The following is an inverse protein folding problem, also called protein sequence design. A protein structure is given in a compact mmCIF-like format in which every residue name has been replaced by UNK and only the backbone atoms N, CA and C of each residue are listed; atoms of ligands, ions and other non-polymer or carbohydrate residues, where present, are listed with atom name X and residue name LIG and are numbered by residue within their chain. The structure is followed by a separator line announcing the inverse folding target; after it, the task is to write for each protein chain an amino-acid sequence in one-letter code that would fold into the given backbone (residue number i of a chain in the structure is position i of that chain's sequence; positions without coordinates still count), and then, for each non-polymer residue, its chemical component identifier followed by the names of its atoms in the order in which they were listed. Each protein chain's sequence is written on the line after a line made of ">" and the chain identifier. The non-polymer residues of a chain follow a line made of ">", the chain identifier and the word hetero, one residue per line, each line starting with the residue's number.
data_IF_645898514862
#
_entry.id   IF_645898514862
#
_cell.length_a   1.000
_cell.length_b   1.000
_cell.length_c   1.000
_cell.angle_alpha   90.00
_cell.angle_beta   90.00
_cell.angle_gamma   90.00
#
_symmetry.space_group_name_H-M   'P 1'
#
loop_
_entity.id
_entity.type
_entity.pdbx_description
1 polymer ?
#
# COMPACT_ATOMS: atom_id res chain seq x y z
N UNK A 1 -2.99 -25.80 -9.66
CA UNK A 1 -2.54 -24.83 -10.29
C UNK A 1 -3.41 -23.98 -9.23
N UNK A 2 -4.16 -24.00 -8.75
CA UNK A 2 -4.81 -22.90 -7.60
C UNK A 2 -4.35 -23.53 -6.33
N UNK A 3 -3.16 -22.43 -5.34
CA UNK A 3 -2.99 -22.32 -4.54
C UNK A 3 -4.08 -22.80 -2.90
N UNK A 4 -3.60 -22.92 -1.65
CA UNK A 4 -4.22 -23.01 -0.73
C UNK A 4 -4.93 -21.92 -0.37
N UNK A 5 -4.71 -20.61 -0.76
CA UNK A 5 -4.78 -19.46 -0.66
C UNK A 5 -5.80 -19.07 -2.08
N UNK A 6 -6.36 -19.51 -3.02
CA UNK A 6 -6.93 -19.03 -3.92
C UNK A 6 -6.24 -18.72 -5.25
N UNK A 7 -4.64 -18.42 -5.04
CA UNK A 7 -4.02 -17.93 -6.23
C UNK A 7 -3.43 -18.91 -7.47
N UNK A 8 -3.35 -18.22 -8.41
CA UNK A 8 -2.41 -19.07 -9.46
C UNK A 8 -0.59 -18.93 -8.98
N UNK A 9 -0.17 -20.42 -9.59
CA UNK A 9 0.59 -20.82 -9.21
C UNK A 9 1.28 -21.67 -10.18
N UNK A 10 1.51 -21.15 -11.56
CA UNK A 10 2.09 -22.18 -12.53
C UNK A 10 3.81 -21.76 -12.92
N UNK A 11 4.58 -22.80 -12.33
CA UNK A 11 5.47 -22.82 -13.09
C UNK A 11 5.74 -22.41 -14.43
N UNK A 12 7.27 -22.46 -15.19
CA UNK A 12 7.61 -22.41 -16.69
C UNK A 12 6.90 -23.69 -17.54
N UNK A 13 7.17 -24.73 -16.31
CA UNK A 13 6.74 -25.96 -17.30
C UNK A 13 5.05 -26.02 -17.97
N UNK A 14 4.54 -26.13 -16.38
CA UNK A 14 2.74 -25.95 -16.31
C UNK A 14 2.27 -24.87 -16.83
N UNK A 15 2.62 -23.41 -17.08
CA UNK A 15 2.21 -22.31 -17.79
C UNK A 15 2.06 -22.74 -19.16
N UNK A 16 3.60 -22.72 -19.75
CA UNK A 16 3.71 -23.56 -21.18
C UNK A 16 3.10 -24.38 -21.52
N UNK A 17 2.70 -25.80 -21.09
CA UNK A 17 1.87 -26.64 -21.42
C UNK A 17 0.21 -26.25 -21.39
N UNK A 18 0.28 -25.27 -20.34
CA UNK A 18 -1.40 -24.65 -20.28
C UNK A 18 -1.53 -24.36 -22.27
N UNK A 19 -0.64 -23.04 -22.23
CA UNK A 19 -0.69 -22.34 -23.48
C UNK A 19 -0.33 -23.11 -24.90
N UNK A 20 0.29 -24.56 -24.86
CA UNK A 20 0.39 -25.26 -25.74
C UNK A 20 -0.91 -25.92 -26.22
N UNK A 21 -1.42 -26.48 -24.76
CA UNK A 21 -3.15 -27.18 -24.93
C UNK A 21 -4.00 -26.15 -25.61
N UNK A 22 -4.28 -25.28 -24.78
CA UNK A 22 -5.43 -24.44 -25.06
C UNK A 22 -5.50 -22.76 -25.79
N UNK A 23 -4.15 -22.79 -26.20
CA UNK A 23 -4.32 -21.19 -26.58
C UNK A 23 -4.20 -20.36 -25.77
N UNK A 24 -3.53 -19.10 -26.08
CA UNK A 24 -3.76 -17.88 -24.92
C UNK A 24 -5.04 -17.35 -24.58
N UNK A 25 -5.91 -17.35 -25.96
CA UNK A 25 -7.40 -16.78 -25.49
C UNK A 25 -8.05 -17.44 -24.87
N UNK A 26 -8.20 -19.12 -25.31
CA UNK A 26 -9.27 -20.16 -24.23
C UNK A 26 -8.52 -19.72 -22.99
N UNK A 27 -7.36 -20.03 -22.94
CA UNK A 27 -6.62 -19.61 -21.00
C UNK A 27 -7.08 -18.44 -20.45
N UNK A 28 -7.20 -17.52 -21.48
CA UNK A 28 -7.96 -15.88 -20.90
C UNK A 28 -9.14 -16.27 -20.44
N UNK A 29 -10.38 -16.75 -20.96
CA UNK A 29 -11.40 -17.06 -21.09
C UNK A 29 -11.98 -17.77 -19.71
N UNK A 30 -10.59 -18.85 -19.97
CA UNK A 30 -10.48 -20.00 -18.22
C UNK A 30 -10.76 -19.08 -16.89
N UNK A 31 -9.33 -18.34 -17.24
CA UNK A 31 -8.95 -17.62 -15.79
C UNK A 31 -10.07 -16.39 -15.92
N UNK A 32 -10.39 -15.91 -16.77
CA UNK A 32 -11.44 -14.57 -16.93
C UNK A 32 -12.82 -15.16 -15.97
N UNK A 33 -13.16 -16.56 -16.44
CA UNK A 33 -14.45 -17.58 -15.79
C UNK A 33 -13.97 -17.37 -13.85
N UNK A 34 -13.07 -18.07 -13.97
CA UNK A 34 -12.37 -18.14 -12.56
C UNK A 34 -12.32 -16.51 -11.26
N UNK A 35 -12.16 -15.16 -12.09
CA UNK A 35 -11.87 -14.29 -11.67
C UNK A 35 -13.67 -13.35 -11.21
N UNK A 36 -14.64 -13.64 -12.40
CA UNK A 36 -16.17 -13.77 -11.97
C UNK A 36 -16.85 -14.79 -11.17
N UNK A 37 -16.18 -15.91 -10.98
CA UNK A 37 -16.93 -16.41 -10.44
C UNK A 37 -16.49 -16.51 -8.74
N UNK A 38 -15.17 -15.55 -8.46
CA UNK A 38 -15.02 -15.26 -7.38
C UNK A 38 -13.73 -16.22 -6.71
N UNK A 39 -13.44 -17.73 -7.87
CA UNK A 39 -12.80 -19.03 -7.58
C UNK A 39 -11.19 -18.48 -7.69
N UNK A 40 -11.36 -17.23 -8.04
CA UNK A 40 -9.40 -16.57 -7.92
C UNK A 40 -9.69 -14.80 -7.39
N UNK A 41 -9.46 -14.91 -6.40
CA UNK A 41 -9.66 -13.61 -5.26
C UNK A 41 -8.15 -12.66 -5.91
N UNK A 42 -8.68 -11.33 -6.23
CA UNK A 42 -8.36 -10.29 -6.17
C UNK A 42 -5.84 -10.76 -5.69
N UNK A 43 -5.18 -10.62 -6.88
CA UNK A 43 -3.58 -10.87 -6.99
C UNK A 43 -3.09 -9.81 -5.56
N UNK A 44 -3.43 -10.07 -4.44
CA UNK A 44 -2.70 -9.26 -2.76
C UNK A 44 -1.32 -9.51 -2.76
N UNK A 45 -0.79 -8.62 -2.26
CA UNK A 45 0.47 -8.24 -1.96
C UNK A 45 1.00 -9.51 -0.64
N UNK A 46 -0.10 -9.60 -0.26
CA UNK A 46 0.01 -10.44 1.28
C UNK A 46 0.81 -12.29 0.30
N UNK A 47 0.20 -12.29 -0.48
CA UNK A 47 0.46 -13.96 -1.01
C UNK A 47 2.09 -13.64 -1.38
N UNK A 48 2.74 -12.40 -1.52
CA UNK A 48 4.05 -12.73 -2.25
C UNK A 48 5.48 -11.46 -1.77
N UNK A 49 4.53 -10.84 -0.87
CA UNK A 49 5.77 -9.93 -0.63
C UNK A 49 6.81 -10.50 0.74
N UNK A 50 6.23 -11.77 1.22
CA UNK A 50 7.13 -11.89 1.96
C UNK A 50 8.46 -13.20 1.40
N UNK A 51 8.36 -13.15 0.24
CA UNK A 51 9.43 -13.29 -1.11
C UNK A 51 11.04 -12.60 -0.65
N UNK A 52 10.70 -11.06 -0.10
CA UNK A 52 11.85 -10.03 0.20
C UNK A 52 12.14 -9.75 1.64
N UNK A 53 11.38 -11.18 2.64
CA UNK A 53 11.99 -11.43 4.01
C UNK A 53 10.49 -11.40 4.44
N UNK A 54 10.33 -12.08 5.83
CA UNK A 54 8.69 -12.08 6.78
C UNK A 54 8.66 -10.52 7.32
N UNK A 55 7.29 -10.64 7.40
CA UNK A 55 6.98 -9.35 8.50
C UNK A 55 7.55 -8.91 9.10
N UNK A 56 8.22 -9.56 10.43
CA UNK A 56 9.36 -9.11 11.44
C UNK A 56 10.53 -8.81 10.63
N UNK A 57 11.01 -9.61 9.46
CA UNK A 57 12.49 -8.77 8.99
C UNK A 57 11.96 -7.34 8.58
N UNK A 58 10.39 -7.49 7.73
CA UNK A 58 10.49 -5.87 7.05
C UNK A 58 10.16 -4.95 8.59
N UNK A 59 9.40 -5.37 9.54
CA UNK A 59 9.04 -4.84 10.33
C UNK A 59 10.42 -3.84 11.44
N UNK A 60 11.44 -5.31 11.63
CA UNK A 60 12.70 -4.80 12.01
C UNK A 60 13.65 -4.00 11.23
N UNK A 61 13.33 -3.84 10.14
CA UNK A 61 14.64 -3.19 8.96
C UNK A 61 13.54 -1.55 9.49
N UNK A 62 11.99 -1.76 9.59
CA UNK A 62 11.44 -0.48 10.09
C UNK A 62 12.11 0.28 11.22
N UNK A 63 12.36 -0.50 12.22
CA UNK A 63 13.11 -0.37 13.23
C UNK A 63 14.11 0.42 13.78
N UNK A 64 15.23 -0.31 12.24
CA UNK A 64 16.72 -0.10 12.15
C UNK A 64 16.54 1.28 11.20
N UNK A 65 15.68 1.34 11.12
CA UNK A 65 15.89 2.33 9.45
C UNK A 65 16.42 3.81 10.11
N UNK A 66 17.61 4.20 9.00
CA UNK A 66 17.73 5.38 9.50
C UNK A 66 17.40 6.35 8.31
N UNK A 67 16.73 7.33 8.43
CA UNK A 67 16.07 7.98 7.78
C UNK A 67 16.92 9.16 7.16
N UNK A 68 16.81 9.42 6.19
CA UNK A 68 17.92 10.60 5.14
C UNK A 68 17.42 11.59 5.14
N UNK A 69 17.77 12.67 5.57
CA UNK A 69 17.16 14.02 5.56
C UNK A 69 18.59 15.14 4.74
N UNK A 70 17.99 15.56 3.95
CA UNK A 70 19.15 16.53 3.01
C UNK A 70 18.42 17.88 2.61
N UNK A 71 19.36 19.02 3.60
CA UNK A 71 18.90 20.22 2.98
C UNK A 71 19.56 20.50 2.28
N UNK A 72 18.75 20.94 1.22
CA UNK A 72 18.37 21.59 -0.42
C UNK A 72 17.39 22.09 -1.11
N UNK A 73 17.82 22.79 -1.83
CA UNK A 73 16.51 24.04 -2.52
C UNK A 73 15.96 22.69 -3.12
N UNK A 74 14.59 22.62 -3.44
CA UNK A 74 14.04 22.15 -4.00
C UNK A 74 14.14 22.05 -5.33
N UNK A 75 13.85 20.82 -6.43
CA UNK A 75 14.15 21.03 -7.69
C UNK A 75 13.08 21.44 -8.47
N UNK A 76 11.70 21.41 -8.12
CA UNK A 76 10.81 21.78 -8.44
C UNK A 76 11.15 23.76 -7.93
N UNK A 77 10.29 24.17 -9.02
CA UNK A 77 9.94 26.40 -8.94
C UNK A 77 9.02 25.88 -7.93
N UNK A 78 9.26 26.76 -6.63
CA UNK A 78 8.47 27.21 -5.19
C UNK A 78 7.16 28.17 -6.06
N UNK A 79 7.41 28.92 -7.24
CA UNK A 79 6.52 29.95 -7.65
C UNK A 79 5.17 29.30 -8.30
N UNK A 80 5.06 27.29 -8.88
CA UNK A 80 4.37 26.77 -9.20
C UNK A 80 3.41 26.66 -7.84
N UNK A 81 3.47 26.48 -6.91
CA UNK A 81 3.25 25.69 -5.60
C UNK A 81 2.32 26.97 -4.86
N UNK A 82 3.14 28.53 -4.82
CA UNK A 82 3.10 29.57 -4.39
C UNK A 82 1.79 30.31 -4.75
N UNK A 83 1.69 29.87 -7.29
CA UNK A 83 0.51 30.83 -7.04
C UNK A 83 -1.09 29.90 -6.79
N UNK A 84 -0.65 28.42 -6.24
CA UNK A 84 -1.95 27.15 -6.22
C UNK A 84 -2.25 27.79 -4.86
N UNK A 85 -1.06 28.15 -4.09
CA UNK A 85 -1.72 28.18 -2.76
C UNK A 85 -1.74 29.79 -1.83
N UNK A 86 -1.66 30.66 -3.07
CA UNK A 86 -2.11 32.07 -2.53
C UNK A 86 -1.58 32.20 -1.43
N UNK A 87 -2.77 33.51 -0.64
CA UNK A 87 -2.19 34.31 0.69
C UNK A 87 -1.91 32.92 1.91
N UNK A 88 -2.33 31.46 1.71
CA UNK A 88 -1.88 30.17 2.48
C UNK A 88 0.11 30.18 2.53
N UNK A 89 0.59 30.82 1.18
CA UNK A 89 1.76 30.75 1.47
C UNK A 89 2.43 31.56 2.06
N UNK A 90 2.16 32.99 2.26
CA UNK A 90 2.98 33.84 2.98
C UNK A 90 2.30 33.82 4.63
N UNK A 91 1.65 32.98 5.06
CA UNK A 91 1.84 32.61 6.27
C UNK A 91 2.64 31.40 7.21
N UNK A 92 2.86 30.53 5.89
CA UNK A 92 4.18 29.79 6.36
C UNK A 92 5.09 29.35 5.66
N UNK A 93 6.56 29.48 6.31
CA UNK A 93 8.05 29.30 6.34
C UNK A 93 7.71 28.02 5.20
N UNK A 94 8.05 28.49 4.51
CA UNK A 94 8.80 26.70 3.01
C UNK A 94 10.13 26.40 3.70
N UNK A 95 10.64 26.63 4.79
CA UNK A 95 11.71 26.04 5.57
C UNK A 95 11.15 25.22 6.62
N UNK A 96 12.02 24.38 7.04
CA UNK A 96 12.11 23.96 8.63
C UNK A 96 13.08 24.57 9.17
N UNK A 97 13.17 25.13 10.36
CA UNK A 97 14.46 25.76 10.71
C UNK A 97 15.32 26.44 10.19
N UNK A 98 14.65 27.11 8.67
CA UNK A 98 15.72 27.85 8.12
C UNK A 98 16.22 27.16 6.74
N UNK A 99 15.54 26.07 6.78
CA UNK A 99 16.26 24.99 5.26
C UNK A 99 15.28 24.12 4.88
N UNK A 100 14.96 24.36 3.01
CA UNK A 100 14.27 23.15 2.56
C UNK A 100 14.72 22.26 2.90
N UNK A 101 13.93 21.28 3.60
CA UNK A 101 14.46 19.84 4.21
C UNK A 101 13.44 18.80 2.91
N UNK A 102 14.13 18.41 2.47
CA UNK A 102 13.94 16.54 2.03
C UNK A 102 14.02 15.63 2.24
N UNK A 103 13.30 14.64 2.57
CA UNK A 103 12.97 13.65 3.39
C UNK A 103 12.86 12.38 2.60
N UNK A 104 13.94 11.34 2.29
CA UNK A 104 13.47 9.87 1.55
C UNK A 104 14.54 9.71 0.85
N UNK A 105 14.14 8.18 0.92
CA UNK A 105 14.98 7.00 0.32
C UNK A 105 14.19 6.69 -1.00
N UNK A 106 14.71 6.34 -1.91
CA UNK A 106 13.71 5.60 -3.01
C UNK A 106 13.86 4.11 -2.61
N UNK A 107 15.21 3.02 -1.74
CA UNK A 107 15.36 1.82 -1.85
C UNK A 107 14.53 1.17 -1.00
N UNK A 108 13.83 1.53 -0.03
CA UNK A 108 13.33 0.73 0.88
C UNK A 108 11.85 0.03 0.50
N UNK A 109 11.22 0.12 -0.18
CA UNK A 109 9.71 -0.41 -1.01
C UNK A 109 9.57 -1.52 -0.44
N UNK A 110 10.48 -2.14 -1.20
CA UNK A 110 10.08 -4.38 -0.97
C UNK A 110 10.02 -4.09 0.12
N UNK A 111 10.98 -3.67 0.97
CA UNK A 111 12.22 -4.35 2.56
C UNK A 111 10.81 -3.82 3.96
N UNK A 112 10.49 -2.52 3.90
CA UNK A 112 9.92 -1.82 4.52
C UNK A 112 8.51 -1.38 4.14
N UNK A 113 8.00 -0.11 3.01
CA UNK A 113 7.32 0.36 2.79
C UNK A 113 6.26 -0.34 2.59
N UNK A 114 5.88 -1.50 1.95
CA UNK A 114 5.15 -2.28 1.35
C UNK A 114 4.46 -3.15 2.83
N UNK A 115 4.79 -3.08 4.12
CA UNK A 115 4.16 -3.44 4.84
C UNK A 115 2.77 -3.26 5.22
N UNK A 116 2.31 -2.49 5.52
CA UNK A 116 0.94 -2.01 5.38
C UNK A 116 0.01 -2.46 4.41
N UNK A 117 0.17 -2.76 3.40
CA UNK A 117 -0.34 -3.52 2.36
C UNK A 117 -0.48 -4.89 2.86
N UNK A 118 -0.15 -6.05 3.61
CA UNK A 118 -0.25 -7.02 4.05
C UNK A 118 -1.48 -6.84 4.93
N UNK A 119 -1.97 -6.45 5.65
CA UNK A 119 -2.86 -5.77 6.68
C UNK A 119 -4.27 -4.99 6.09
N UNK A 120 -3.89 -3.93 5.12
CA UNK A 120 -5.08 -2.88 4.94
C UNK A 120 -5.09 -3.03 3.43
N UNK A 121 -4.40 -3.61 2.47
CA UNK A 121 -4.70 -3.71 0.93
C UNK A 121 -6.19 -3.90 0.26
N UNK A 122 -6.91 -4.87 0.73
CA UNK A 122 -8.55 -4.88 0.97
C UNK A 122 -8.85 -4.06 0.71
N UNK A 123 -9.00 -3.27 2.01
CA UNK A 123 -9.90 -2.24 1.65
C UNK A 123 -9.26 -1.32 0.86
N UNK A 124 -7.92 -0.81 0.49
CA UNK A 124 -7.30 -0.41 -0.42
C UNK A 124 -7.53 -0.65 -2.16
N UNK A 125 -7.43 -1.33 -2.46
CA UNK A 125 -8.48 -2.15 -3.89
C UNK A 125 -9.77 -1.90 -3.85
N UNK A 126 -9.95 -1.96 -3.07
CA UNK A 126 -12.08 -1.26 -3.08
C UNK A 126 -11.79 0.25 -3.20
N UNK A 127 -10.86 0.94 -2.96
CA UNK A 127 -11.12 2.75 -3.08
C UNK A 127 -10.59 2.89 -4.17
N UNK A 128 -11.43 4.17 -4.85
CA UNK A 128 -11.23 4.65 -5.81
C UNK A 128 -9.54 5.12 -5.92
N UNK A 129 -8.84 5.41 -6.81
CA UNK A 129 -7.75 6.19 -7.05
C UNK A 129 -8.00 7.53 -6.95
N UNK A 130 -7.51 8.79 -6.83
CA UNK A 130 -7.50 10.19 -6.85
C UNK A 130 -7.89 10.49 -8.50
N UNK A 131 -9.18 10.89 -8.86
CA UNK A 131 -9.83 11.43 -10.01
C UNK A 131 -10.00 10.02 -11.12
N UNK A 132 -10.04 8.72 -10.20
CA UNK A 132 -10.42 7.38 -11.23
C UNK A 132 -12.32 7.69 -11.06
N UNK A 133 -12.90 6.53 -11.59
CA UNK A 133 -14.39 6.10 -11.56
C UNK A 133 -14.04 4.76 -11.27
N UNK A 134 -13.18 4.13 -11.31
CA UNK A 134 -13.49 2.31 -10.94
C UNK A 134 -12.45 2.23 -9.94
N UNK A 135 -12.05 1.46 -9.19
CA UNK A 135 -11.15 0.87 -8.16
C UNK A 135 -10.46 -0.34 -9.23
N UNK A 136 -8.73 -0.28 -8.10
CA UNK A 136 -8.45 -2.09 -8.95
C UNK A 136 -9.22 -3.11 -8.66
N UNK A 137 -10.18 -3.39 -7.76
CA UNK A 137 -11.19 -4.41 -7.64
C UNK A 137 -12.19 -4.15 -8.31
N UNK A 138 -12.71 -3.52 -8.67
CA UNK A 138 -13.67 -3.16 -10.31
C UNK A 138 -13.04 -3.66 -11.21
N UNK A 139 -12.25 -3.14 -11.47
CA UNK A 139 -11.10 -3.57 -13.07
C UNK A 139 -11.22 -5.12 -13.12
N UNK A 140 -10.38 -5.60 -11.59
CA UNK A 140 -10.24 -7.22 -11.34
C UNK A 140 -11.62 -7.89 -11.64
N UNK A 141 -12.59 -7.54 -11.29
CA UNK A 141 -13.63 -8.36 -11.71
C UNK A 141 -15.02 -8.03 -13.18
N UNK A 142 -14.25 -6.77 -13.80
CA UNK A 142 -15.47 -6.72 -14.75
C UNK A 142 -15.22 -7.18 -15.85
N UNK A 143 -15.79 -8.48 -16.24
CA UNK A 143 -15.27 -9.33 -17.32
C UNK A 143 -15.06 -8.31 -18.73
N UNK A 144 -15.18 -7.44 -19.01
CA UNK A 144 -15.34 -6.62 -20.18
C UNK A 144 -14.19 -5.92 -20.30
N UNK A 145 -13.24 -6.18 -19.47
CA UNK A 145 -12.28 -5.43 -19.26
C UNK A 145 -11.07 -6.84 -19.09
N UNK A 146 -11.53 -7.74 -19.09
CA UNK A 146 -10.30 -8.95 -18.83
C UNK A 146 -9.40 -9.15 -20.41
N UNK A 147 -10.41 -9.24 -21.81
CA UNK A 147 -9.86 -9.32 -22.69
C UNK A 147 -8.56 -8.27 -23.16
N UNK A 148 -8.38 -7.09 -22.72
CA UNK A 148 -7.98 -6.40 -22.38
C UNK A 148 -6.16 -6.62 -22.40
N UNK A 149 -6.17 -7.33 -21.33
CA UNK A 149 -4.73 -7.73 -20.63
C UNK A 149 -4.54 -9.06 -19.94
N UNK A 150 -5.46 -10.18 -19.94
CA UNK A 150 -5.28 -11.07 -20.25
C UNK A 150 -4.82 -11.81 -21.24
N UNK A 151 -4.89 -11.68 -22.43
CA UNK A 151 -4.03 -11.77 -23.34
C UNK A 151 -3.17 -11.49 -23.58
N UNK A 152 -2.98 -10.64 -23.48
CA UNK A 152 -1.09 -9.91 -23.25
C UNK A 152 -0.73 -10.66 -22.92
N UNK A 153 -0.97 -10.69 -21.28
CA UNK A 153 0.13 -11.47 -20.16
C UNK A 153 0.39 -13.11 -20.81
N UNK A 154 -0.82 -13.28 -21.71
CA UNK A 154 -0.65 -14.96 -22.10
C UNK A 154 0.16 -14.65 -23.81
N UNK A 155 0.36 -13.85 -24.18
CA UNK A 155 0.83 -13.94 -25.79
C UNK A 155 2.45 -13.29 -25.92
N UNK A 156 2.54 -12.75 -24.44
CA UNK A 156 4.19 -12.43 -24.32
C UNK A 156 5.01 -13.31 -24.05
N UNK A 157 6.19 -12.85 -25.00
CA UNK A 157 7.08 -14.13 -25.18
C UNK A 157 7.78 -14.21 -23.56
N UNK A 158 7.88 -13.30 -23.60
CA UNK A 158 9.24 -13.01 -21.73
C UNK A 158 8.31 -12.86 -20.82
N UNK A 159 6.88 -14.04 -20.28
CA UNK A 159 6.27 -14.04 -19.58
C UNK A 159 6.30 -15.53 -19.25
N UNK A 160 7.22 -16.33 -18.22
CA UNK A 160 7.48 -17.38 -18.23
C UNK A 160 7.00 -18.28 -17.45
N UNK A 161 5.97 -17.55 -16.37
CA UNK A 161 5.56 -17.80 -15.27
C UNK A 161 4.02 -17.53 -14.86
N UNK A 162 2.73 -17.80 -14.47
CA UNK A 162 1.63 -17.04 -13.77
C UNK A 162 1.44 -17.97 -12.39
N UNK A 163 1.70 -16.15 -11.97
CA UNK A 163 1.82 -16.66 -10.33
C UNK A 163 0.79 -15.31 -9.94
N UNK A 164 0.46 -14.92 -8.81
CA UNK A 164 0.06 -14.12 -8.13
C UNK A 164 0.60 -12.38 -8.15
N UNK A 165 2.18 -12.62 -8.21
CA UNK A 165 2.82 -11.60 -8.48
C UNK A 165 2.52 -11.33 -10.45
N UNK A 166 2.61 -11.89 -10.52
CA UNK A 166 3.18 -11.87 -12.85
C UNK A 166 1.50 -11.16 -12.79
N UNK A 167 0.46 -11.50 -12.72
CA UNK A 167 -0.88 -11.52 -12.68
C UNK A 167 -0.92 -9.92 -12.06
N UNK A 168 -1.18 -9.69 -10.97
CA UNK A 168 -0.54 -8.25 -10.73
C UNK A 168 0.23 -7.15 -11.51
N UNK A 169 1.33 -7.47 -11.64
CA UNK A 169 2.03 -6.56 -12.51
C UNK A 169 1.55 -6.44 -13.86
N UNK A 170 1.26 -7.42 -14.78
CA UNK A 170 0.20 -7.34 -15.79
C UNK A 170 -1.33 -6.48 -15.56
N UNK A 171 -1.57 -6.50 -14.57
CA UNK A 171 -3.08 -5.97 -13.98
C UNK A 171 -2.92 -4.24 -14.39
N UNK A 172 -1.72 -3.92 -13.64
CA UNK A 172 -1.78 -2.63 -13.31
C UNK A 172 -1.12 -1.88 -14.79
N UNK A 173 0.23 -2.70 -15.36
CA UNK A 173 1.28 -2.35 -16.17
C UNK A 173 -0.18 -2.02 -17.89
N UNK A 174 -1.13 -3.23 -17.59
CA UNK A 174 -2.06 -3.04 -18.99
C UNK A 174 -3.19 -2.41 -18.89
N UNK A 175 -3.98 -2.67 -17.74
CA UNK A 175 -5.16 -1.98 -17.25
C UNK A 175 -6.00 -0.78 -17.84
N UNK A 176 -6.86 -1.23 -18.73
CA UNK A 176 -7.38 0.19 -19.61
C UNK A 176 -8.62 -0.09 -19.18
N UNK A 177 -9.21 1.35 -18.78
CA UNK A 177 -8.83 2.26 -18.38
C UNK A 177 -7.36 2.10 -17.49
N UNK A 178 -6.32 3.03 -16.91
CA UNK A 178 -5.41 2.74 -16.64
C UNK A 178 -5.44 2.95 -14.86
N UNK A 179 -4.84 1.24 -14.21
CA UNK A 179 -5.44 1.34 -12.84
C UNK A 179 -4.58 2.36 -11.86
N UNK A 180 -5.63 2.98 -11.05
CA UNK A 180 -4.98 3.85 -10.07
C UNK A 180 -4.97 3.64 -8.59
N UNK A 181 -4.15 3.15 -7.77
CA UNK A 181 -4.84 2.61 -6.65
C UNK A 181 -4.90 3.98 -5.65
N UNK A 182 -5.37 3.87 -4.53
CA UNK A 182 -5.66 4.94 -3.58
C UNK A 182 -4.71 5.09 -3.00
N UNK A 183 -3.88 6.10 -2.84
CA UNK A 183 -2.04 6.30 -2.32
C UNK A 183 -2.34 6.44 -0.82
N UNK A 184 -1.15 5.78 -0.77
CA UNK A 184 -0.52 5.10 0.39
C UNK A 184 0.66 5.83 1.02
N UNK A 185 0.57 6.17 2.09
CA UNK A 185 2.29 6.43 2.90
C UNK A 185 2.92 5.88 2.89
N UNK A 186 4.40 6.11 3.61
CA UNK A 186 5.30 5.15 3.70
C UNK A 186 5.50 5.09 4.56
N UNK A 187 6.03 3.93 5.73
CA UNK A 187 6.35 3.90 7.21
C UNK A 187 7.77 4.45 7.33
N UNK A 188 8.73 4.03 6.33
CA UNK A 188 10.17 5.14 6.25
C UNK A 188 9.97 6.19 6.31
N UNK A 189 9.47 7.07 5.63
CA UNK A 189 9.11 8.72 6.05
C UNK A 189 8.52 8.86 6.66
N UNK A 190 7.67 8.06 7.49
CA UNK A 190 7.12 8.45 9.09
C UNK A 190 8.01 8.20 10.16
N UNK A 191 8.72 7.30 9.70
CA UNK A 191 9.77 7.00 11.03
C UNK A 191 10.99 7.67 10.74
N UNK A 192 11.25 8.35 9.54
CA UNK A 192 12.49 9.47 9.25
C UNK A 192 11.46 10.82 10.18
N UNK A 193 10.28 11.23 10.15
CA UNK A 193 9.85 12.30 10.78
C UNK A 193 9.85 12.11 12.05
N UNK A 194 9.68 11.05 12.54
CA UNK A 194 9.90 11.05 14.55
C UNK A 194 11.05 11.14 14.89
N UNK A 195 12.14 10.47 13.95
CA UNK A 195 13.47 10.45 14.10
C UNK A 195 13.73 11.83 14.25
N UNK A 196 13.14 12.64 12.85
CA UNK A 196 13.62 14.49 13.10
C UNK A 196 12.84 15.22 14.68
N UNK A 197 11.80 15.12 14.53
CA UNK A 197 11.01 15.75 15.59
C UNK A 197 10.60 15.44 16.79
N UNK A 198 11.13 13.91 17.04
CA UNK A 198 11.47 13.48 18.10
C UNK A 198 10.26 13.31 18.99
N UNK A 199 8.92 13.25 18.61
CA UNK A 199 7.55 13.28 19.17
C UNK A 199 7.13 12.03 20.32
N UNK A 200 6.32 12.80 21.58
CA UNK A 200 6.88 11.81 22.03
C UNK A 200 5.04 10.95 21.94
N UNK A 201 4.15 11.91 21.38
CA UNK A 201 2.86 11.56 21.33
C UNK A 201 1.93 12.03 20.08
N UNK A 202 1.65 11.51 19.19
CA UNK A 202 0.84 11.56 18.04
C UNK A 202 -0.43 11.24 18.05
N UNK A 203 -1.08 12.53 17.55
CA UNK A 203 -2.84 12.90 17.19
C UNK A 203 -2.48 12.60 15.80
N UNK A 204 -3.12 11.43 14.98
CA UNK A 204 -3.35 11.26 13.34
C UNK A 204 -4.69 10.87 13.49
N UNK A 205 -5.38 12.48 13.00
CA UNK A 205 -6.57 12.43 12.57
C UNK A 205 -7.20 12.00 11.09
N UNK A 206 -6.39 11.41 10.10
CA UNK A 206 -6.45 10.53 9.17
C UNK A 206 -5.73 9.27 9.24
N UNK A 207 -5.48 8.36 9.97
CA UNK A 207 -4.79 6.94 9.58
C UNK A 207 -4.72 6.46 8.35
N UNK A 208 -5.60 6.02 8.00
CA UNK A 208 -5.79 5.57 6.32
C UNK A 208 -5.03 3.86 6.24
N UNK A 209 -3.77 4.01 5.60
CA UNK A 209 -3.51 2.27 5.45
C UNK A 209 -2.50 2.23 6.76
N UNK A 210 -2.77 2.48 7.74
CA UNK A 210 -1.83 2.19 8.79
C UNK A 210 -0.27 2.19 8.71
N UNK A 211 -0.02 3.16 7.64
CA UNK A 211 1.33 3.38 7.48
C UNK A 211 2.16 4.25 9.05
N UNK A 212 1.61 4.85 9.40
CA UNK A 212 1.88 6.15 10.59
C UNK A 212 2.32 5.49 11.63
N UNK A 213 0.61 4.48 11.96
CA UNK A 213 0.62 3.71 13.07
C UNK A 213 2.11 2.86 12.68
N UNK A 214 2.05 1.66 11.83
CA UNK A 214 3.75 0.96 11.98
C UNK A 214 5.02 1.95 12.30
N UNK A 215 5.35 3.09 11.78
CA UNK A 215 6.54 4.12 11.92
C UNK A 215 6.05 4.17 13.27
N UNK A 216 4.87 4.39 14.09
CA UNK A 216 4.59 4.76 15.86
C UNK A 216 5.12 3.83 16.55
N UNK A 217 4.66 2.16 16.29
CA UNK A 217 4.88 1.37 17.17
C UNK A 217 6.70 0.92 16.55
N UNK A 218 6.95 1.34 15.90
CA UNK A 218 8.64 0.70 15.66
C UNK A 218 9.59 2.13 16.04
N UNK A 219 8.96 2.97 16.05
CA UNK A 219 9.42 4.52 16.78
C UNK A 219 9.19 4.72 18.34
N UNK A 220 8.55 3.69 18.82
CA UNK A 220 8.24 3.22 20.00
C UNK A 220 7.76 4.38 20.81
N UNK A 221 6.75 5.17 19.92
CA UNK A 221 6.06 6.26 21.13
C UNK A 221 4.99 6.05 22.13
N UNK A 222 5.23 6.83 22.87
CA UNK A 222 4.43 6.88 24.28
C UNK A 222 3.48 6.66 24.32
N UNK A 223 2.46 7.40 23.10
CA UNK A 223 1.53 7.39 22.80
C UNK A 223 0.80 7.27 21.06
N UNK A 224 0.00 6.91 20.47
CA UNK A 224 -0.16 7.21 18.87
C UNK A 224 -1.94 7.55 19.43
N UNK A 225 -2.16 7.98 18.71
CA UNK A 225 -3.70 8.06 18.95
C UNK A 225 -4.43 8.52 17.58
N UNK A 226 -4.61 7.34 16.53
CA UNK A 226 -5.50 7.03 14.91
C UNK A 226 -6.58 7.16 14.72
N UNK A 227 -7.33 8.04 14.19
CA UNK A 227 -8.71 8.34 13.41
C UNK A 227 -8.82 7.53 12.49
N UNK A 228 -9.35 6.97 12.17
CA UNK A 228 -10.51 6.73 10.66
C UNK A 228 -11.47 7.19 10.51
N UNK A 229 -12.64 7.44 9.31
CA UNK A 229 -13.97 7.30 9.57
C UNK A 229 -14.11 5.88 8.91
N UNK A 230 -13.40 5.52 8.37
CA UNK A 230 -13.62 3.86 6.90
C UNK A 230 -13.54 2.27 7.97
N UNK A 231 -14.85 1.88 8.71
CA UNK A 231 -14.60 0.81 9.38
C UNK A 231 -14.02 -0.44 8.79
N UNK A 232 -14.01 -0.19 7.25
CA UNK A 232 -13.18 -1.58 7.07
C UNK A 232 -11.90 -1.57 6.78
N UNK A 233 -10.95 -0.85 7.52
CA UNK A 233 -9.35 -0.38 8.45
C UNK A 233 -9.40 -1.12 9.37
N UNK A 234 -10.84 -1.43 10.58
CA UNK A 234 -10.73 -1.21 11.66
C UNK A 234 -10.02 -3.11 12.09
N UNK A 235 -10.16 -3.94 10.76
CA UNK A 235 -9.60 -5.44 11.07
C UNK A 235 -7.96 -5.42 11.05
N UNK A 236 -7.97 -4.62 9.84
CA UNK A 236 -6.14 -4.18 9.66
C UNK A 236 -5.36 -3.76 10.53
N UNK A 237 -6.23 -2.63 11.21
CA UNK A 237 -5.32 -1.85 12.53
C UNK A 237 -5.49 -2.61 13.77
N UNK A 238 -6.41 -3.88 14.20
CA UNK A 238 -6.03 -4.46 14.65
C UNK A 238 -4.64 -5.38 14.81
N UNK A 239 -5.21 -6.26 13.78
CA UNK A 239 -4.17 -7.05 12.79
C UNK A 239 -2.41 -6.68 13.32
N UNK A 240 -2.35 -5.80 13.06
CA UNK A 240 -1.28 -4.69 13.37
C UNK A 240 -1.01 -4.84 14.43
N UNK A 241 -1.98 -4.06 15.56
CA UNK A 241 -1.33 -4.42 17.06
C UNK A 241 -1.29 -5.41 17.42
N UNK A 242 -2.04 -6.46 16.89
CA UNK A 242 -1.49 -8.01 17.04
C UNK A 242 -0.15 -8.52 16.91
N UNK A 243 0.11 -8.48 15.25
CA UNK A 243 1.22 -8.62 14.93
C UNK A 243 2.62 -7.95 15.55
N UNK A 244 2.50 -6.66 16.41
CA UNK A 244 3.54 -6.16 16.49
C UNK A 244 3.61 -5.32 17.75
N UNK A 245 2.71 -5.47 18.95
CA UNK A 245 2.31 -4.85 19.84
C UNK A 245 2.15 -6.01 20.67
N UNK A 246 3.00 -5.74 22.37
CA UNK A 246 2.62 -6.65 23.11
C UNK A 246 1.18 -6.36 23.64
N UNK A 247 0.33 -6.98 23.79
CA UNK A 247 -0.61 -6.69 24.61
C UNK A 247 -1.06 -6.13 25.67
N UNK A 248 -0.18 -5.69 27.24
CA UNK A 248 -0.23 -4.85 27.93
C UNK A 248 0.09 -2.97 27.36
N UNK A 249 0.71 -3.37 26.21
CA UNK A 249 1.37 -2.04 25.19
C UNK A 249 0.10 -1.43 24.51
N UNK A 250 -0.89 -2.55 23.67
CA UNK A 250 -1.52 -2.24 23.05
C UNK A 250 -2.42 -0.63 23.51
N UNK A 251 -2.90 -0.47 24.55
CA UNK A 251 -3.20 0.98 25.02
C UNK A 251 -2.60 2.28 24.30
N UNK A 252 -1.30 2.21 24.22
CA UNK A 252 -0.92 3.26 23.97
C UNK A 252 -1.00 3.03 22.43
N UNK A 253 -1.49 2.65 21.48
CA UNK A 253 -1.76 3.14 20.09
C UNK A 253 -3.04 2.73 19.96
N UNK A 254 -4.22 3.71 20.71
CA UNK A 254 -6.06 3.61 20.06
C UNK A 254 -5.73 3.87 18.64
N UNK A 255 -6.63 3.12 17.81
CA UNK A 255 -7.46 3.29 16.67
C UNK A 255 -8.92 3.44 16.79
N UNK A 256 -9.21 4.90 16.78
CA UNK A 256 -10.55 4.99 16.99
C UNK A 256 -11.34 4.90 15.53
N UNK A 257 -12.46 4.23 14.78
CA UNK A 257 -13.41 4.47 13.92
C UNK A 257 -14.42 5.42 14.20
N UNK A 258 -14.18 6.94 13.47
CA UNK A 258 -14.80 7.60 13.67
C UNK A 258 -14.69 8.81 12.63
N UNK A 259 -15.91 9.66 12.28
CA UNK A 259 -15.40 10.77 11.75
C UNK A 259 -14.80 11.64 12.61
N UNK A 260 -13.21 12.26 12.06
CA UNK A 260 -12.69 12.74 13.05
C UNK A 260 -13.34 14.52 13.60
N UNK A 261 -14.05 14.91 13.26
CA UNK A 261 -14.71 16.24 13.88
C UNK A 261 -15.88 15.26 14.79
N UNK A 262 -16.18 13.91 15.02
CA UNK A 262 -17.17 13.78 16.10
C UNK A 262 -15.91 13.03 17.48
N UNK A 263 -15.18 12.49 17.44
CA UNK A 263 -14.54 11.93 17.70
C UNK A 263 -13.56 12.21 19.34
N UNK A 264 -14.43 11.56 20.61
CA UNK A 264 -13.49 11.83 21.34
C UNK A 264 -12.17 11.58 21.84
N UNK A 265 -11.29 12.38 22.44
CA UNK A 265 -10.35 11.74 21.93
C UNK A 265 -9.41 11.30 23.99
N UNK A 266 -9.10 10.27 24.03
CA UNK A 266 -7.97 9.61 25.28
C UNK A 266 -7.71 10.74 26.06
N UNK A 267 -7.79 10.73 27.06
CA UNK A 267 -7.25 11.53 28.35
C UNK A 267 -5.40 11.65 28.19
N UNK A 268 -5.31 12.78 28.31
CA UNK A 268 -3.97 13.69 27.81
C UNK A 268 -2.93 12.91 29.16
#
# INVERSE_FOLDING_TARGET
>A
YVTADGQLDLDEGAFKDCLDKWGPDHFARAVSRLIVADDLPFPYKKHFMTETGSLTDKFGNLRAYKGQVQRRRPKIPLSKVQSRMGRFWERYSDRYRGWYTVIGDSTSYETIDILSDYFLEGPRVRSMGYGERDSPMDHWRQPRLHPRWLPTLFQDPEQRVLTCRTLREWLYARGTPRIVEARQGRPSLYMTMFQLLKPKRVLDVASAWGDRLLAAIAYDLDMYVGVDANPDLEPGYEAILEQFVAPEQRHRFPMLISPSEKVALPEG
#
